data_IF_483296181961
#
_entry.id   IF_483296181961
#
_cell.length_a   1.000
_cell.length_b   1.000
_cell.length_c   1.000
_cell.angle_alpha   90.00
_cell.angle_beta   90.00
_cell.angle_gamma   90.00
#
_symmetry.space_group_name_H-M   'P 1'
#
loop_
_entity.id
_entity.type
_entity.pdbx_description
1 polymer ?
#
# COMPACT_ATOMS: atom_id res chain seq x y z
N UNK A 1 2.24 -6.68 11.00
CA UNK A 1 1.39 -5.45 10.26
C UNK A 1 2.40 -4.49 10.80
N UNK A 2 2.58 -2.98 9.93
CA UNK A 2 2.95 -2.09 10.32
C UNK A 2 2.57 -1.26 11.25
N UNK A 3 3.61 -0.54 12.32
CA UNK A 3 2.44 0.15 13.39
C UNK A 3 3.33 1.34 13.53
N UNK A 4 3.78 1.86 12.34
CA UNK A 4 4.41 3.52 12.17
C UNK A 4 3.41 4.68 12.24
N UNK A 5 3.56 4.86 12.49
CA UNK A 5 2.27 6.19 12.94
C UNK A 5 1.63 6.98 11.51
N UNK A 6 2.90 7.04 10.69
CA UNK A 6 2.77 8.20 9.14
C UNK A 6 3.49 6.65 8.68
N UNK A 7 3.05 6.94 7.85
CA UNK A 7 3.01 6.33 6.45
C UNK A 7 3.13 7.08 5.02
N UNK A 8 3.50 7.01 4.13
CA UNK A 8 3.47 7.82 2.56
C UNK A 8 3.68 6.80 1.63
N UNK A 9 2.57 7.30 0.72
CA UNK A 9 2.39 6.67 -0.60
C UNK A 9 3.74 6.03 -1.17
N UNK A 10 4.45 7.08 -1.24
CA UNK A 10 5.78 7.08 -2.06
C UNK A 10 6.87 6.05 -1.28
N UNK A 11 6.88 5.47 0.14
CA UNK A 11 7.19 4.56 0.71
C UNK A 11 6.93 2.92 1.02
N UNK A 12 5.60 3.14 0.16
CA UNK A 12 4.91 1.52 -0.09
C UNK A 12 5.77 0.74 -1.35
N UNK A 13 6.42 -0.53 -0.82
CA UNK A 13 6.84 -1.15 -2.14
C UNK A 13 6.02 -2.33 -2.07
N UNK A 14 5.39 -2.89 -3.26
CA UNK A 14 4.70 -4.19 -3.67
C UNK A 14 5.89 -5.45 -3.42
N UNK A 15 5.44 -6.24 -2.57
CA UNK A 15 6.25 -7.32 -2.84
C UNK A 15 5.62 -8.50 -2.74
N UNK A 16 6.38 -9.66 -3.69
CA UNK A 16 5.45 -10.79 -3.54
C UNK A 16 5.54 -11.33 -2.44
N UNK A 17 4.16 -12.20 -1.78
CA UNK A 17 4.41 -13.29 -1.19
C UNK A 17 3.80 -14.57 -1.72
N UNK A 18 4.51 -15.54 -2.12
CA UNK A 18 4.04 -16.82 -2.64
C UNK A 18 3.31 -16.39 -4.14
N UNK A 19 2.03 -16.54 -4.15
CA UNK A 19 1.42 -15.94 -5.59
C UNK A 19 0.71 -14.88 -5.01
N UNK A 20 0.71 -14.20 -3.97
CA UNK A 20 0.13 -12.32 -3.41
C UNK A 20 0.90 -11.40 -3.68
N UNK A 21 -0.19 -10.79 -3.98
CA UNK A 21 1.04 -8.94 -3.98
C UNK A 21 1.09 -8.12 -2.56
N UNK A 22 1.80 -8.51 -1.72
CA UNK A 22 1.76 -7.85 -0.38
C UNK A 22 2.63 -6.15 -0.49
N UNK A 23 1.71 -5.19 0.16
CA UNK A 23 1.85 -3.79 0.10
C UNK A 23 2.30 -4.06 1.66
N UNK A 24 3.73 -3.05 1.24
CA UNK A 24 4.98 -3.15 2.41
C UNK A 24 5.39 -1.93 2.92
N UNK A 25 5.47 -1.39 4.13
CA UNK A 25 6.11 -0.29 4.41
C UNK A 25 7.82 -0.46 4.25
N UNK A 26 8.69 -0.35 3.25
CA UNK A 26 9.86 0.34 3.23
C UNK A 26 10.64 0.38 4.37
N UNK A 27 10.70 1.40 5.06
CA UNK A 27 11.28 1.89 5.99
C UNK A 27 10.98 0.45 7.00
N UNK A 28 9.80 -0.05 8.23
CA UNK A 28 10.18 -0.79 8.83
C UNK A 28 9.89 -2.99 8.44
N UNK A 29 9.89 -2.51 6.56
CA UNK A 29 9.66 -4.03 6.19
C UNK A 29 8.16 -4.77 6.54
N UNK A 30 7.90 -4.13 7.45
CA UNK A 30 6.01 -4.68 7.50
C UNK A 30 5.16 -4.83 6.75
N UNK A 31 4.38 -5.69 6.74
CA UNK A 31 3.03 -5.29 5.60
C UNK A 31 2.36 -4.37 6.33
N UNK A 32 1.50 -3.85 5.09
CA UNK A 32 0.45 -3.05 5.48
C UNK A 32 -0.45 -3.66 6.20
N UNK A 33 -1.42 -2.78 7.30
CA UNK A 33 -2.67 -3.23 7.65
C UNK A 33 -3.54 -2.96 6.77
N UNK A 34 -4.81 -3.85 6.67
CA UNK A 34 -6.00 -3.49 5.84
C UNK A 34 -6.61 -2.08 5.57
N UNK A 35 -5.86 -0.99 6.55
CA UNK A 35 -7.05 0.10 6.38
C UNK A 35 -5.85 1.03 5.57
N UNK A 36 -4.77 0.70 5.72
CA UNK A 36 -3.30 1.50 5.42
C UNK A 36 -3.27 1.02 3.45
N UNK A 37 -3.78 -0.46 3.59
CA UNK A 37 -3.32 -0.94 2.02
C UNK A 37 -4.45 -0.31 1.05
N UNK A 38 -5.98 -0.73 1.27
CA UNK A 38 -7.26 0.22 0.84
C UNK A 38 -6.99 1.49 0.68
N UNK A 39 -6.69 2.27 1.70
CA UNK A 39 -5.99 3.52 1.48
C UNK A 39 -4.83 4.23 0.60
N UNK A 40 -4.13 3.01 0.18
CA UNK A 40 -2.60 3.72 -0.42
C UNK A 40 -3.06 2.90 -1.96
N UNK A 41 -3.83 1.99 -2.29
CA UNK A 41 -4.31 1.23 -3.35
C UNK A 41 -5.44 2.66 -4.10
N UNK A 42 -5.96 3.38 -3.02
CA UNK A 42 -7.25 4.44 -3.53
C UNK A 42 -6.37 5.86 -4.12
N UNK A 43 -5.52 5.96 -3.25
CA UNK A 43 -4.48 7.07 -3.49
C UNK A 43 -3.98 6.55 -5.19
N UNK A 44 -3.13 5.61 -5.05
CA UNK A 44 -2.71 5.24 -6.02
C UNK A 44 -3.11 4.76 -7.61
N UNK A 45 -4.62 4.68 -7.82
CA UNK A 45 -5.33 4.78 -8.66
C UNK A 45 -5.55 6.17 -8.90
N UNK A 46 -5.94 6.95 -8.00
CA UNK A 46 -6.27 8.62 -8.41
C UNK A 46 -5.15 8.82 -9.19
N UNK A 47 -3.40 8.67 -8.83
CA UNK A 47 -2.31 9.02 -8.82
C UNK A 47 -1.73 9.08 -10.36
N UNK A 48 -2.64 7.59 -10.84
CA UNK A 48 -2.74 7.56 -12.49
C UNK A 48 -3.84 7.18 -13.44
N UNK A 49 -4.49 8.80 -12.73
CA UNK A 49 -5.83 9.26 -13.65
C UNK A 49 -6.83 8.27 -13.85
N UNK A 50 -6.96 6.88 -13.32
CA UNK A 50 -7.84 6.34 -13.62
C UNK A 50 -8.87 6.44 -12.90
N UNK A 51 -10.43 7.18 -13.22
CA UNK A 51 -11.14 7.27 -12.19
C UNK A 51 -11.84 5.40 -11.81
N UNK A 52 -11.80 5.48 -10.46
CA UNK A 52 -12.65 3.84 -10.02
C UNK A 52 -14.61 3.88 -10.50
N UNK A 53 -14.21 3.16 -11.81
CA UNK A 53 -15.48 2.74 -11.90
C UNK A 53 -16.31 1.94 -10.85
N UNK A 54 -17.02 2.86 -10.21
CA UNK A 54 -18.18 2.79 -9.37
C UNK A 54 -18.61 1.40 -9.39
#
# INVERSE_FOLDING_TARGET
MCECSKVHLYEVEFKLDGMTVVPTHKNCGFSLDEKQSDKFQKELVKSWGLEEEE
#
